data_IF_676973578025
#
_entry.id   IF_676973578025
#
_cell.length_a   1.000
_cell.length_b   1.000
_cell.length_c   1.000
_cell.angle_alpha   90.00
_cell.angle_beta   90.00
_cell.angle_gamma   90.00
#
_symmetry.space_group_name_H-M   'P 1'
#
loop_
_entity.id
_entity.type
_entity.pdbx_description
1 polymer ?
#
# COMPACT_ATOMS: atom_id res chain seq x y z
N UNK A 1 -1.38 2.63 16.09
CA UNK A 1 -0.26 2.51 14.86
C UNK A 1 -0.98 3.68 13.94
N UNK A 2 -0.51 5.23 13.75
CA UNK A 2 -0.69 5.90 13.11
C UNK A 2 -0.31 6.25 11.65
N UNK A 3 0.79 4.96 11.58
CA UNK A 3 0.97 5.23 9.66
C UNK A 3 1.48 3.41 9.84
N UNK A 4 1.73 3.11 8.51
CA UNK A 4 1.87 1.97 7.70
C UNK A 4 3.45 2.31 7.04
N UNK A 5 4.26 1.64 7.28
CA UNK A 5 5.58 2.01 6.65
C UNK A 5 5.82 1.05 5.49
N UNK A 6 6.37 1.22 4.41
CA UNK A 6 7.16 0.17 3.38
C UNK A 6 8.56 0.88 3.23
N UNK A 7 8.85 0.17 2.19
CA UNK A 7 10.18 0.35 1.54
C UNK A 7 10.59 -0.52 0.70
N UNK A 8 11.16 0.22 -0.57
CA UNK A 8 11.60 -0.91 -1.39
C UNK A 8 13.47 -0.68 -2.02
N UNK A 9 14.34 -1.46 -2.99
CA UNK A 9 15.22 -0.44 -3.43
C UNK A 9 14.88 0.27 -4.44
N UNK A 10 15.24 1.13 -4.91
CA UNK A 10 15.55 1.82 -6.57
C UNK A 10 15.40 1.08 -7.34
N UNK A 11 16.38 0.59 -7.96
CA UNK A 11 16.35 -0.86 -9.14
C UNK A 11 14.61 -1.69 -8.96
N UNK A 12 14.24 -1.86 -7.82
CA UNK A 12 13.07 -3.04 -7.92
C UNK A 12 11.92 -2.38 -8.17
N UNK A 13 11.64 -1.40 -9.48
CA UNK A 13 10.76 -0.76 -10.32
C UNK A 13 8.78 -1.91 -10.09
N UNK A 14 9.19 -3.03 -9.81
CA UNK A 14 7.87 -3.82 -9.66
C UNK A 14 7.34 -3.99 -8.88
N UNK A 15 8.26 -3.90 -7.50
CA UNK A 15 7.73 -3.42 -5.90
C UNK A 15 7.33 -2.02 -5.65
N UNK A 16 8.21 -0.79 -6.57
CA UNK A 16 7.84 0.41 -6.50
C UNK A 16 6.33 0.64 -6.58
N UNK A 17 6.16 -0.08 -8.17
CA UNK A 17 4.68 0.00 -8.78
C UNK A 17 3.42 -0.91 -7.90
N UNK A 18 4.39 -1.86 -7.23
CA UNK A 18 2.81 -2.61 -6.89
C UNK A 18 2.44 -0.98 -5.50
N UNK A 19 3.52 -1.03 -4.61
CA UNK A 19 3.46 -0.14 -3.32
C UNK A 19 2.30 0.92 -3.78
N UNK A 20 2.96 1.44 -5.25
CA UNK A 20 1.98 2.94 -5.84
C UNK A 20 0.41 2.44 -6.16
N UNK A 21 0.39 1.40 -6.72
CA UNK A 21 -0.84 0.59 -6.97
C UNK A 21 -1.47 0.19 -5.54
N UNK A 22 -0.80 0.02 -4.68
CA UNK A 22 -1.66 -0.17 -3.21
C UNK A 22 -1.71 1.14 -2.42
N UNK A 23 -1.83 2.10 -2.97
CA UNK A 23 -2.14 3.17 -2.38
C UNK A 23 -0.91 3.80 -1.68
N UNK A 24 0.19 2.92 -1.32
CA UNK A 24 1.20 4.06 -0.79
C UNK A 24 1.71 5.30 -1.20
N UNK A 25 2.14 6.56 -0.59
CA UNK A 25 2.80 7.11 -0.92
C UNK A 25 4.12 7.07 -0.91
N UNK A 26 5.30 7.70 -1.76
CA UNK A 26 6.72 7.57 -1.98
C UNK A 26 6.77 9.38 -0.35
N UNK A 27 7.51 8.80 0.61
CA UNK A 27 8.08 9.41 0.84
C UNK A 27 9.60 10.14 1.22
N UNK A 28 10.10 9.43 0.55
CA UNK A 28 11.42 9.73 0.07
C UNK A 28 12.57 9.10 -0.30
N UNK A 29 13.93 9.25 0.03
CA UNK A 29 14.37 7.86 -0.62
C UNK A 29 15.82 8.00 0.33
N UNK A 30 16.58 7.19 0.92
CA UNK A 30 17.98 7.32 1.38
C UNK A 30 18.93 6.61 1.07
N UNK A 31 20.36 7.48 0.75
CA UNK A 31 21.30 7.01 -0.60
C UNK A 31 21.93 6.09 -0.04
N UNK A 32 22.38 4.94 -0.63
CA UNK A 32 23.83 4.19 -0.78
C UNK A 32 23.61 3.14 0.48
N UNK A 33 22.10 2.82 0.70
CA UNK A 33 21.71 2.10 2.03
C UNK A 33 21.97 0.43 1.69
N UNK A 34 21.57 0.38 0.21
CA UNK A 34 21.98 -1.27 0.09
C UNK A 34 23.06 -1.95 -0.86
N UNK A 35 23.80 -2.86 -0.71
CA UNK A 35 24.73 -3.32 -2.05
C UNK A 35 23.62 -4.40 -2.57
N UNK A 36 23.35 -4.24 -4.10
CA UNK A 36 22.97 -5.75 -4.59
C UNK A 36 23.85 -5.82 -5.60
N UNK A 37 24.43 -7.13 -5.62
CA UNK A 37 25.23 -7.79 -6.90
C UNK A 37 26.11 -6.56 -7.57
N UNK A 38 26.86 -5.78 -6.33
CA UNK A 38 28.10 -5.48 -6.40
C UNK A 38 27.88 -3.79 -6.65
N UNK A 39 26.77 -3.71 -6.83
CA UNK A 39 26.21 -2.16 -6.66
C UNK A 39 25.36 -1.48 -5.36
N UNK A 40 25.74 -0.21 -5.05
CA UNK A 40 25.15 0.37 -4.03
C UNK A 40 23.79 1.44 -4.86
N UNK A 41 22.69 0.82 -4.05
CA UNK A 41 21.21 1.73 -4.22
C UNK A 41 20.40 1.79 -3.22
N UNK A 42 19.93 3.18 -3.66
CA UNK A 42 19.06 3.67 -3.20
C UNK A 42 17.77 2.87 -2.48
N UNK A 43 17.33 3.07 -1.30
CA UNK A 43 16.28 3.00 -0.36
C UNK A 43 15.11 3.95 -0.56
N UNK A 44 14.37 3.51 -1.19
CA UNK A 44 12.55 4.36 -1.51
C UNK A 44 12.00 3.52 -0.34
N UNK A 45 11.65 5.18 0.13
CA UNK A 45 10.33 4.72 1.67
C UNK A 45 9.21 5.30 1.06
N UNK A 46 8.03 4.80 1.57
CA UNK A 46 6.89 4.55 1.32
C UNK A 46 6.08 4.95 2.70
N UNK A 47 4.72 5.19 2.51
CA UNK A 47 3.69 5.07 3.64
C UNK A 47 2.59 5.24 3.21
N UNK A 48 1.65 5.17 4.46
CA UNK A 48 -0.36 4.97 4.37
C UNK A 48 -0.32 5.74 5.45
N UNK A 49 -1.14 6.70 5.97
CA UNK A 49 -1.41 7.80 6.97
C UNK A 49 -3.13 6.75 7.45
N UNK A 50 -3.07 6.44 8.57
CA UNK A 50 -4.01 5.89 9.35
C UNK A 50 -5.58 6.20 8.53
N UNK A 51 -5.62 7.88 8.53
CA UNK A 51 -6.82 8.87 8.05
C UNK A 51 -7.01 8.21 6.10
N UNK A 52 -5.68 7.89 5.90
CA UNK A 52 -5.89 7.39 4.46
C UNK A 52 -6.33 5.93 4.07
N UNK A 53 -6.38 4.96 4.72
CA UNK A 53 -6.19 3.61 4.76
C UNK A 53 -7.48 3.18 4.34
N UNK A 54 -8.48 3.83 5.02
CA UNK A 54 -10.14 3.10 4.87
C UNK A 54 -10.33 3.36 3.46
N UNK A 55 -10.20 4.73 2.65
CA UNK A 55 -10.56 5.05 1.89
C UNK A 55 -9.81 3.67 0.64
N UNK A 56 -8.40 3.81 0.98
CA UNK A 56 -7.21 2.74 -0.18
C UNK A 56 -8.07 1.93 -0.11
N UNK A 57 -8.46 1.67 0.97
CA UNK A 57 -8.62 0.06 1.39
C UNK A 57 -9.69 -0.54 0.73
N UNK A 58 -10.79 -0.09 0.86
CA UNK A 58 -11.82 0.13 -0.38
C UNK A 58 -12.01 0.24 -2.02
N UNK A 59 -11.49 0.88 -1.88
CA UNK A 59 -10.97 1.08 -3.32
C UNK A 59 -10.36 -0.17 -3.88
N UNK A 60 -9.29 -0.66 -3.08
CA UNK A 60 -8.63 -1.90 -3.58
C UNK A 60 -9.60 -3.00 -3.75
N UNK A 61 -10.05 -3.10 -2.54
CA UNK A 61 -11.55 -4.59 -2.75
C UNK A 61 -12.72 -4.15 -3.58
N UNK A 62 -12.83 -3.12 -4.17
CA UNK A 62 -13.46 -3.07 -5.14
C UNK A 62 -13.01 -3.24 -6.73
N UNK A 63 -11.84 -2.97 -6.54
CA UNK A 63 -10.69 -3.44 -7.90
C UNK A 63 -10.55 -4.32 -7.93
N UNK A 64 -10.44 -5.42 -6.71
CA UNK A 64 -9.95 -6.81 -6.49
C UNK A 64 -11.38 -7.55 -6.54
N UNK A 65 -11.96 -7.38 -5.93
CA UNK A 65 -13.67 -8.17 -6.15
C UNK A 65 -14.28 -8.36 -6.50
N UNK A 66 -14.99 -6.56 -7.55
CA UNK A 66 -16.04 -6.43 -8.27
C UNK A 66 -16.76 -6.52 -7.65
N UNK A 67 -18.01 -7.43 -8.39
CA UNK A 67 -19.51 -8.06 -8.09
C UNK A 67 -19.11 -8.58 -6.54
N UNK A 68 -18.60 -9.23 -6.26
CA UNK A 68 -18.62 -10.17 -4.93
C UNK A 68 -17.95 -9.51 -4.05
N UNK A 69 -17.88 -7.75 -4.19
CA UNK A 69 -17.00 -6.73 -2.65
C UNK A 69 -18.05 -6.88 -1.63
N UNK A 70 -19.85 -7.14 -2.08
CA UNK A 70 -20.57 -7.18 -1.09
C UNK A 70 -20.84 -8.58 -0.17
N UNK A 71 -20.73 -9.55 -0.82
CA UNK A 71 -20.38 -10.64 -0.51
C UNK A 71 -19.20 -10.88 1.09
N UNK A 72 -18.29 -10.38 0.51
CA UNK A 72 -16.86 -10.51 0.68
C UNK A 72 -17.38 -8.95 2.52
N UNK A 73 -17.66 -8.52 1.73
CA UNK A 73 -17.88 -6.97 3.13
C UNK A 73 -18.86 -8.10 4.21
N UNK A 74 -20.24 -8.31 3.91
CA UNK A 74 -20.88 -9.20 4.30
C UNK A 74 -20.71 -10.10 5.38
N UNK A 75 -19.54 -10.86 4.91
CA UNK A 75 -19.30 -12.09 5.78
C UNK A 75 -17.72 -11.71 6.82
N UNK A 76 -16.99 -10.77 6.07
CA UNK A 76 -15.62 -10.45 6.86
C UNK A 76 -15.73 -8.97 7.49
N UNK A 77 -16.45 -7.93 7.23
CA UNK A 77 -16.73 -6.57 7.63
C UNK A 77 -17.99 -6.72 8.17
N UNK A 78 -17.95 -7.03 9.77
CA UNK A 78 -19.38 -6.87 10.42
C UNK A 78 -19.32 -5.81 10.70
N UNK A 79 -19.43 -4.60 10.20
CA UNK A 79 -19.34 -2.98 9.77
C UNK A 79 -20.03 -2.41 8.38
N UNK A 80 -21.18 -4.08 8.32
CA UNK A 80 -22.32 -3.35 7.76
C UNK A 80 -23.33 -2.69 8.52
N UNK A 81 -23.10 -1.48 9.29
CA UNK A 81 -23.82 -0.83 9.90
C UNK A 81 -23.23 0.63 9.81
N UNK A 82 -25.06 0.83 8.55
CA UNK A 82 -25.11 2.32 8.73
C UNK A 82 -24.21 4.07 8.08
N UNK A 83 -24.39 3.58 7.01
CA UNK A 83 -24.57 5.11 6.19
C UNK A 83 -25.76 5.40 6.03
N UNK A 84 -26.53 6.27 6.97
CA UNK A 84 -27.68 7.18 6.77
C UNK A 84 -27.16 7.89 6.35
#
# INVERSE_FOLDING_TARGET
>A
MERCQAWSIEYNTRARKTLEACGFKKGGAVRNTSLVNGEKWNSLRFDILREEYLNIRENLLRKTLGEKLDEYLKKHCGLAKNFE
#
